data_IF_891898186107
#
_entry.id   IF_891898186107
#
_cell.length_a   1.000
_cell.length_b   1.000
_cell.length_c   1.000
_cell.angle_alpha   90.00
_cell.angle_beta   90.00
_cell.angle_gamma   90.00
#
_symmetry.space_group_name_H-M   'P 1'
#
loop_
_entity.id
_entity.type
_entity.pdbx_description
1 polymer ?
#
# COMPACT_ATOMS: atom_id res chain seq x y z
N UNK A 1 9.97 4.94 -7.76
CA UNK A 1 10.08 4.99 -6.35
C UNK A 1 10.27 3.19 -6.03
N UNK A 2 11.14 3.04 -4.99
CA UNK A 2 11.78 1.50 -4.63
C UNK A 2 10.36 0.74 -3.61
N UNK A 3 10.49 -0.11 -3.22
CA UNK A 3 10.26 -0.97 -2.05
C UNK A 3 9.92 -0.13 -0.91
N UNK A 4 11.04 0.06 -0.06
CA UNK A 4 11.39 0.73 0.91
C UNK A 4 10.59 1.94 0.74
N UNK A 5 10.49 2.39 0.23
CA UNK A 5 9.89 4.68 -0.14
C UNK A 5 8.42 3.52 -0.15
N UNK A 6 7.83 2.84 -0.71
CA UNK A 6 6.36 2.68 -0.85
C UNK A 6 5.91 2.45 0.57
N UNK A 7 7.16 1.03 1.36
CA UNK A 7 6.43 0.61 2.82
C UNK A 7 6.67 1.91 3.86
N UNK A 8 7.90 2.69 3.84
CA UNK A 8 7.70 3.67 4.45
C UNK A 8 6.12 4.70 4.68
N UNK A 9 6.13 5.01 3.30
CA UNK A 9 4.62 5.92 3.56
C UNK A 9 3.57 5.53 3.89
N UNK A 10 3.29 3.96 3.82
CA UNK A 10 2.18 3.39 3.94
C UNK A 10 2.33 3.75 5.93
N UNK A 11 3.43 2.96 6.19
CA UNK A 11 3.74 2.84 8.06
C UNK A 11 4.02 3.91 8.84
N UNK A 12 4.20 5.38 7.71
CA UNK A 12 3.83 6.90 8.55
C UNK A 12 2.49 6.97 8.72
N UNK A 13 1.53 6.62 7.81
CA UNK A 13 -0.16 7.02 7.61
C UNK A 13 -1.03 5.95 8.69
N UNK A 14 -0.52 4.30 9.00
CA UNK A 14 -0.65 3.42 9.40
C UNK A 14 0.34 2.74 10.17
N UNK A 15 0.35 3.20 11.19
CA UNK A 15 1.33 2.87 11.82
C UNK A 15 1.79 1.79 12.66
N UNK A 16 0.40 0.73 12.64
CA UNK A 16 0.37 -0.36 13.06
C UNK A 16 0.70 -1.44 11.83
N UNK A 17 0.37 -1.00 10.68
CA UNK A 17 0.49 -1.60 9.76
C UNK A 17 1.43 -2.67 9.39
N UNK A 18 1.68 -3.70 9.39
CA UNK A 18 2.33 -4.82 8.39
C UNK A 18 2.33 -4.79 6.97
N UNK A 19 3.23 -4.53 6.27
CA UNK A 19 3.48 -4.13 4.78
C UNK A 19 4.47 -5.11 4.13
N UNK A 20 3.78 -6.15 3.04
CA UNK A 20 4.60 -6.90 2.26
C UNK A 20 4.11 -6.30 0.95
N UNK A 21 5.66 -6.42 0.57
CA UNK A 21 5.27 -5.72 -1.23
C UNK A 21 6.42 -6.86 -1.89
N UNK A 22 5.76 -7.22 -2.64
CA UNK A 22 6.77 -7.88 -3.83
C UNK A 22 6.79 -7.01 -5.72
N UNK A 23 7.90 -7.15 -5.94
CA UNK A 23 8.13 -6.58 -7.22
C UNK A 23 7.90 -8.04 -8.39
N UNK A 24 6.70 -7.52 -8.57
CA UNK A 24 5.82 -8.69 -9.62
C UNK A 24 6.96 -8.77 -10.83
N UNK A 25 7.24 -8.05 -11.59
CA UNK A 25 7.84 -8.61 -12.96
C UNK A 25 9.13 -8.54 -12.45
N UNK A 26 10.00 -7.97 -11.78
CA UNK A 26 11.01 -7.89 -11.45
C UNK A 26 12.13 -6.76 -12.54
N UNK A 27 11.24 -6.13 -12.91
CA UNK A 27 11.59 -4.79 -13.27
C UNK A 27 11.51 -3.29 -12.77
N UNK A 28 11.34 -3.28 -11.35
CA UNK A 28 11.19 -2.43 -10.28
C UNK A 28 9.98 -1.28 -10.82
N UNK A 29 8.87 -1.61 -11.53
CA UNK A 29 7.84 -0.90 -12.00
C UNK A 29 6.65 -1.58 -11.56
N UNK A 30 5.93 -2.97 -11.29
CA UNK A 30 5.46 -3.51 -11.18
C UNK A 30 5.09 -4.22 -10.02
N UNK A 31 4.29 -3.67 -8.91
CA UNK A 31 4.51 -4.23 -7.37
C UNK A 31 3.05 -4.67 -6.37
N UNK A 32 2.92 -5.90 -6.10
CA UNK A 32 1.77 -6.07 -5.43
C UNK A 32 2.10 -5.61 -3.59
N UNK A 33 1.23 -4.73 -2.93
CA UNK A 33 1.56 -4.77 -1.67
C UNK A 33 0.33 -5.14 -0.42
N UNK A 34 0.56 -5.74 0.18
CA UNK A 34 -0.41 -6.74 1.35
C UNK A 34 -0.31 -5.72 2.47
N UNK A 35 -1.46 -4.69 3.10
CA UNK A 35 -1.71 -4.38 3.98
C UNK A 35 -2.24 -4.70 4.69
N UNK A 36 -1.78 -4.85 6.14
CA UNK A 36 -2.63 -5.54 7.47
C UNK A 36 -2.68 -4.52 8.43
N UNK A 37 -3.57 -4.17 8.82
CA UNK A 37 -4.07 -2.91 10.04
C UNK A 37 -5.38 -2.96 10.58
N UNK A 38 -5.38 -2.84 12.03
CA UNK A 38 -6.25 -3.22 12.66
C UNK A 38 -7.37 -1.46 12.41
N UNK A 39 -6.69 -0.41 11.57
CA UNK A 39 -7.30 0.58 11.44
C UNK A 39 -8.19 0.24 9.87
N UNK A 40 -8.39 -0.74 9.51
CA UNK A 40 -9.01 -1.46 8.46
C UNK A 40 -10.66 -2.23 8.82
N UNK A 41 -10.45 -2.64 10.24
CA UNK A 41 -11.55 -2.70 10.97
C UNK A 41 -13.18 -2.19 10.73
N UNK A 42 -14.39 -2.47 9.98
CA UNK A 42 -15.17 -1.84 9.92
C UNK A 42 -15.41 -0.98 8.75
N UNK A 43 -14.40 -0.78 8.11
CA UNK A 43 -13.80 -0.45 6.84
C UNK A 43 -14.31 -0.85 5.70
N UNK A 44 -14.90 -1.06 4.64
CA UNK A 44 -15.09 -1.60 3.19
C UNK A 44 -13.86 -1.41 2.28
N UNK A 45 -13.99 -2.22 1.62
CA UNK A 45 -12.61 -2.41 1.10
C UNK A 45 -11.78 -1.27 0.34
N UNK A 46 -13.35 -0.58 -0.59
CA UNK A 46 -12.85 0.23 -1.25
C UNK A 46 -12.18 1.65 0.13
N UNK A 47 -13.05 1.53 0.56
CA UNK A 47 -12.01 2.80 2.09
C UNK A 47 -10.76 2.12 2.64
N UNK A 48 -10.17 1.12 2.50
CA UNK A 48 -9.46 0.51 2.95
C UNK A 48 -7.90 0.80 2.04
N UNK A 49 -8.61 0.75 0.91
CA UNK A 49 -7.86 1.06 -0.56
C UNK A 49 -7.28 2.57 -0.63
N UNK A 50 -8.01 3.26 -0.56
CA UNK A 50 -8.31 4.50 -0.22
C UNK A 50 -7.02 5.08 0.57
N UNK A 51 -7.28 4.64 1.89
CA UNK A 51 -6.45 4.78 3.15
C UNK A 51 -4.72 4.61 2.70
N UNK A 52 -4.98 2.92 1.80
CA UNK A 52 -3.61 3.15 1.17
C UNK A 52 -3.17 4.14 0.47
N UNK A 53 -4.25 4.69 -0.60
CA UNK A 53 -3.43 5.19 -1.97
C UNK A 53 -2.95 6.91 -0.78
N UNK A 54 -3.83 7.16 -0.25
CA UNK A 54 -4.18 8.26 0.73
C UNK A 54 -2.83 8.62 1.30
N UNK A 55 -2.05 7.45 1.68
CA UNK A 55 -0.90 7.37 2.86
C UNK A 55 0.71 7.69 1.69
N UNK A 56 0.08 7.05 0.38
CA UNK A 56 1.43 7.65 -0.35
C UNK A 56 1.25 8.79 -1.09
N UNK A 57 0.46 9.78 -0.57
CA UNK A 57 0.15 11.33 -0.67
C UNK A 57 0.47 11.66 -2.37
N UNK A 58 0.17 10.91 -3.34
CA UNK A 58 0.33 11.37 -4.54
C UNK A 58 1.58 11.16 -5.14
N UNK A 59 2.67 10.91 -4.40
CA UNK A 59 4.41 10.50 -4.84
C UNK A 59 4.28 9.70 -6.10
N UNK A 60 3.72 8.48 -6.07
CA UNK A 60 3.99 7.26 -6.99
C UNK A 60 3.16 8.21 -8.65
N UNK A 61 2.39 9.09 -8.41
CA UNK A 61 1.90 9.88 -9.58
C UNK A 61 1.46 8.76 -10.53
N UNK A 62 1.73 8.49 -11.84
CA UNK A 62 1.40 7.54 -13.00
C UNK A 62 1.60 5.82 -11.91
N UNK A 63 2.71 5.84 -11.29
CA UNK A 63 2.99 4.02 -10.90
C UNK A 63 1.72 3.77 -9.82
N UNK A 64 1.04 4.44 -9.55
CA UNK A 64 -0.24 4.07 -8.65
C UNK A 64 -0.76 2.94 -9.55
N UNK A 65 -1.14 2.77 -10.60
CA UNK A 65 -1.95 1.75 -11.13
C UNK A 65 -0.89 0.23 -11.73
N UNK A 66 0.30 0.50 -11.36
CA UNK A 66 1.42 -0.41 -11.59
C UNK A 66 1.36 -0.90 -9.86
N UNK A 67 0.68 -0.43 -8.86
CA UNK A 67 0.62 -1.12 -7.85
C UNK A 67 -0.96 -1.96 -7.27
N UNK A 68 -0.42 -3.69 -7.40
CA UNK A 68 -1.89 -4.26 -7.39
C UNK A 68 -1.57 -3.83 -5.43
N UNK A 69 -2.98 -3.69 -4.57
CA UNK A 69 -3.31 -3.56 -3.15
C UNK A 69 -4.13 -4.58 -2.31
N UNK A 70 -4.03 -4.94 -1.79
CA UNK A 70 -4.30 -6.51 -0.80
C UNK A 70 -4.34 -5.57 0.39
N UNK A 71 -6.52 -5.37 1.55
CA UNK A 71 -6.18 -5.63 2.57
C UNK A 71 -6.63 -6.38 3.10
N UNK A 72 -5.58 -6.34 4.82
CA UNK A 72 -6.34 -6.96 5.20
C UNK A 72 -6.91 -6.31 6.89
N UNK A 73 -7.70 -7.08 7.58
CA UNK A 73 -7.96 -6.68 9.30
C UNK A 73 -7.18 -7.43 10.19
N UNK A 74 -6.73 -7.01 10.85
CA UNK A 74 -5.88 -7.44 11.82
C UNK A 74 -6.74 -8.22 12.83
#
# INVERSE_FOLDING_TARGET
MDLKEIESLIKEALADATVEIQDLAGDGNHYSATVTSAQFSGKSKIEQHKMVYNSLKGKMGNELHALAIKTKEQ
#
